data_IF_233268814909
#
_entry.id   IF_233268814909
#
_cell.length_a   1.000
_cell.length_b   1.000
_cell.length_c   1.000
_cell.angle_alpha   90.00
_cell.angle_beta   90.00
_cell.angle_gamma   90.00
#
_symmetry.space_group_name_H-M   'P 1'
#
loop_
_entity.id
_entity.type
_entity.pdbx_description
1 polymer ?
#
# COMPACT_ATOMS: atom_id res chain seq x y z
N UNK A 1 -45.35 7.48 -6.99
CA UNK A 1 -44.77 8.11 -6.03
C UNK A 1 -43.67 7.37 -5.88
N UNK A 2 -42.24 7.86 -5.66
CA UNK A 2 -41.28 7.76 -4.61
C UNK A 2 -40.04 6.76 -5.40
N UNK A 3 -39.36 6.73 -6.36
CA UNK A 3 -38.38 6.35 -6.30
C UNK A 3 -37.38 6.96 -6.21
N UNK A 4 -37.25 6.84 -4.36
CA UNK A 4 -36.28 8.11 -3.50
C UNK A 4 -34.94 7.76 -4.28
N UNK A 5 -34.54 8.47 -4.91
CA UNK A 5 -32.86 9.32 -5.44
C UNK A 5 -31.72 8.60 -3.90
N UNK A 6 -30.74 7.67 -4.98
CA UNK A 6 -30.12 7.10 -4.60
C UNK A 6 -29.59 8.25 -4.30
N UNK A 7 -28.74 8.75 -3.46
CA UNK A 7 -27.85 9.89 -3.60
C UNK A 7 -26.82 10.12 -4.42
N UNK A 8 -26.98 11.26 -5.06
CA UNK A 8 -26.31 11.70 -6.23
C UNK A 8 -25.63 13.05 -5.28
N UNK A 9 -25.58 13.01 -3.82
CA UNK A 9 -25.08 13.90 -2.49
C UNK A 9 -23.87 13.69 -2.65
N UNK A 10 -22.56 14.38 -2.76
CA UNK A 10 -21.19 13.40 -2.76
C UNK A 10 -20.95 13.58 -1.20
N UNK A 11 -20.27 12.54 -0.82
CA UNK A 11 -20.01 12.13 0.15
C UNK A 11 -19.17 13.23 1.05
N UNK A 12 -19.11 14.26 2.30
CA UNK A 12 -18.05 15.39 2.09
C UNK A 12 -16.89 14.97 2.69
N UNK A 13 -16.67 13.75 3.31
CA UNK A 13 -14.76 13.10 3.27
C UNK A 13 -14.38 12.71 1.97
N UNK A 14 -14.80 12.18 1.18
CA UNK A 14 -14.62 11.74 0.14
C UNK A 14 -14.78 12.22 -1.62
N UNK A 15 -15.66 12.77 -1.87
CA UNK A 15 -16.25 14.04 -2.46
C UNK A 15 -17.24 12.83 -3.89
N UNK A 16 -17.09 11.39 -3.30
CA UNK A 16 -17.81 10.91 -3.96
C UNK A 16 -19.17 10.23 -3.89
N UNK A 17 -20.08 10.11 -4.58
CA UNK A 17 -21.63 10.08 -4.85
C UNK A 17 -21.86 8.35 -4.57
N UNK A 18 -22.85 8.12 -4.42
CA UNK A 18 -22.83 6.60 -4.22
C UNK A 18 -22.71 5.69 -5.55
N UNK A 19 -23.37 6.45 -6.38
CA UNK A 19 -22.97 6.05 -7.91
C UNK A 19 -21.52 6.30 -8.53
N UNK A 20 -20.80 6.56 -8.37
CA UNK A 20 -19.50 6.99 -8.55
C UNK A 20 -18.80 5.66 -7.90
N UNK A 21 -19.01 5.47 -6.18
CA UNK A 21 -18.59 4.34 -5.51
C UNK A 21 -18.88 2.81 -6.25
N UNK A 22 -20.21 3.08 -6.72
CA UNK A 22 -20.81 1.92 -6.73
C UNK A 22 -20.02 1.64 -8.70
N UNK A 23 -19.97 2.19 -9.28
CA UNK A 23 -18.82 1.87 -10.52
C UNK A 23 -17.43 1.66 -10.40
N UNK A 24 -16.76 2.27 -9.81
CA UNK A 24 -15.73 2.28 -9.11
C UNK A 24 -15.72 0.14 -8.49
N UNK A 25 -16.45 0.01 -7.89
CA UNK A 25 -16.68 -1.45 -7.22
C UNK A 25 -16.90 -2.47 -8.08
N UNK A 26 -17.48 -2.32 -9.27
CA UNK A 26 -18.15 -2.77 -10.00
C UNK A 26 -16.86 -2.90 -11.38
N UNK A 27 -16.36 -1.92 -11.84
CA UNK A 27 -15.23 -2.50 -12.61
C UNK A 27 -14.15 -2.67 -11.86
N UNK A 28 -13.82 -2.74 -10.49
CA UNK A 28 -12.71 -3.51 -9.91
C UNK A 28 -13.04 -4.75 -9.80
N UNK A 29 -14.51 -5.25 -9.58
CA UNK A 29 -14.75 -6.47 -9.33
C UNK A 29 -14.22 -7.22 -10.62
N UNK A 30 -14.90 -6.82 -11.79
CA UNK A 30 -14.90 -7.25 -13.22
C UNK A 30 -13.05 -7.40 -13.77
N UNK A 31 -12.47 -6.67 -13.88
CA UNK A 31 -11.16 -6.41 -13.74
C UNK A 31 -10.13 -7.49 -12.66
N UNK A 32 -10.81 -7.68 -11.47
CA UNK A 32 -9.78 -8.59 -10.66
C UNK A 32 -11.01 -10.41 -10.71
N UNK A 33 -11.74 -10.42 -11.07
CA UNK A 33 -12.11 -11.53 -11.94
C UNK A 33 -11.27 -12.04 -13.14
N UNK A 34 -11.04 -11.49 -13.68
CA UNK A 34 -10.25 -11.43 -15.46
C UNK A 34 -8.61 -11.49 -15.16
N UNK A 35 -8.21 -10.88 -14.27
CA UNK A 35 -6.88 -10.75 -13.50
C UNK A 35 -6.56 -11.39 -12.38
N UNK A 36 -6.06 -12.66 -12.34
CA UNK A 36 -5.20 -13.79 -11.23
C UNK A 36 -4.40 -12.68 -10.74
N UNK A 37 -3.71 -12.02 -11.68
CA UNK A 37 -2.33 -10.79 -10.97
C UNK A 37 -2.27 -9.69 -10.77
N UNK A 38 -3.85 -9.30 -11.08
CA UNK A 38 -3.86 -8.01 -11.00
C UNK A 38 -3.16 -6.75 -10.57
N UNK A 39 -2.32 -7.25 -9.23
CA UNK A 39 -1.86 -6.13 -8.83
C UNK A 39 -0.13 -6.06 -9.73
N UNK A 40 0.17 -7.21 -9.69
CA UNK A 40 1.55 -7.41 -10.82
C UNK A 40 1.37 -6.75 -12.18
N UNK A 41 0.34 -7.20 -12.84
CA UNK A 41 -0.20 -6.40 -13.89
C UNK A 41 -0.03 -4.33 -13.63
N UNK A 42 -0.71 -4.19 -12.68
CA UNK A 42 -0.57 -2.64 -12.77
C UNK A 42 0.58 -2.12 -12.31
N UNK A 43 1.46 -2.91 -11.32
CA UNK A 43 2.67 -2.39 -11.13
C UNK A 43 3.68 -2.58 -12.07
N UNK A 44 3.47 -3.17 -12.66
CA UNK A 44 4.12 -3.60 -14.17
C UNK A 44 4.10 -2.78 -14.92
N UNK A 45 2.61 -2.40 -15.17
CA UNK A 45 2.17 -1.44 -16.32
C UNK A 45 2.72 0.07 -15.64
N UNK A 46 3.07 0.36 -14.95
CA UNK A 46 3.71 1.80 -13.84
C UNK A 46 4.88 1.65 -14.64
N UNK A 47 5.67 0.93 -14.51
CA UNK A 47 7.45 0.99 -15.05
C UNK A 47 7.40 1.05 -16.75
N UNK A 48 6.59 0.25 -17.18
CA UNK A 48 6.89 0.44 -18.77
C UNK A 48 5.99 2.15 -18.84
N UNK A 49 5.40 2.87 -18.25
CA UNK A 49 5.11 4.18 -18.60
C UNK A 49 5.85 4.67 -17.89
N UNK A 50 6.62 5.06 -16.57
CA UNK A 50 7.64 5.86 -15.53
C UNK A 50 8.81 4.54 -15.67
N UNK A 51 9.38 4.43 -16.54
CA UNK A 51 10.67 3.42 -16.66
C UNK A 51 11.73 4.09 -14.88
N UNK A 52 12.13 5.66 -15.08
CA UNK A 52 12.48 6.06 -14.14
C UNK A 52 12.05 6.02 -12.71
N UNK A 53 10.93 5.30 -12.45
CA UNK A 53 10.58 5.24 -11.22
C UNK A 53 11.18 3.10 -10.52
N UNK A 54 11.84 3.09 -11.49
CA UNK A 54 12.65 1.17 -11.15
C UNK A 54 13.76 2.38 -10.39
N UNK A 55 14.34 2.96 -10.21
CA UNK A 55 15.51 3.89 -9.59
C UNK A 55 14.96 3.72 -8.33
N UNK A 56 13.92 3.93 -7.93
CA UNK A 56 13.08 3.47 -6.40
C UNK A 56 13.62 2.38 -5.93
N UNK A 57 13.50 1.37 -6.61
CA UNK A 57 13.80 -0.15 -6.21
C UNK A 57 15.12 -0.59 -6.63
N UNK A 58 16.05 -0.44 -5.87
CA UNK A 58 17.47 -0.76 -5.83
C UNK A 58 17.57 -2.39 -6.34
N UNK A 59 16.62 -3.63 -6.07
CA UNK A 59 16.74 -4.95 -6.51
C UNK A 59 16.00 -4.88 -7.75
N UNK A 60 15.28 -4.15 -8.40
CA UNK A 60 15.11 -3.90 -9.77
C UNK A 60 15.80 -3.38 -11.00
N UNK A 61 16.78 -2.18 -10.70
CA UNK A 61 16.83 -1.72 -11.39
C UNK A 61 18.08 -2.62 -12.36
N UNK A 62 17.63 -1.99 -13.87
CA UNK A 62 18.13 -2.49 -14.68
C UNK A 62 17.49 -3.98 -15.29
N UNK A 63 16.53 -4.21 -14.74
CA UNK A 63 15.79 -5.36 -15.33
C UNK A 63 14.13 -4.84 -16.64
N UNK A 64 14.19 -5.45 -17.13
CA UNK A 64 12.98 -5.28 -17.92
C UNK A 64 11.62 -5.71 -17.58
N UNK A 65 10.56 -5.18 -17.84
CA UNK A 65 9.15 -5.45 -17.00
C UNK A 65 8.85 -6.87 -17.20
N UNK A 66 9.67 -7.69 -18.08
CA UNK A 66 9.35 -9.00 -18.59
C UNK A 66 10.02 -9.90 -17.51
N UNK A 67 11.07 -9.55 -16.78
CA UNK A 67 12.24 -9.98 -16.59
C UNK A 67 11.87 -9.85 -14.70
N UNK A 68 10.95 -8.36 -14.90
CA UNK A 68 10.04 -8.52 -13.42
C UNK A 68 9.17 -8.90 -13.19
N UNK A 69 8.12 -9.39 -14.16
CA UNK A 69 7.19 -10.23 -14.40
C UNK A 69 7.51 -11.97 -13.54
N UNK A 70 8.33 -12.53 -13.73
CA UNK A 70 9.30 -13.42 -13.21
C UNK A 70 10.31 -13.28 -12.07
N UNK A 71 10.54 -12.45 -11.48
CA UNK A 71 11.00 -11.96 -10.40
C UNK A 71 9.97 -12.47 -8.48
N UNK A 72 10.22 -13.48 -8.20
CA UNK A 72 9.23 -13.61 -6.82
C UNK A 72 9.24 -12.16 -5.58
N UNK A 73 10.16 -11.73 -5.85
CA UNK A 73 10.26 -9.95 -4.83
C UNK A 73 9.52 -8.91 -5.44
N UNK A 74 9.43 -9.34 -6.73
CA UNK A 74 8.64 -8.25 -7.69
C UNK A 74 6.75 -8.62 -7.46
N UNK A 75 6.57 -10.09 -7.51
CA UNK A 75 5.50 -10.38 -7.94
C UNK A 75 4.73 -10.22 -6.43
N UNK A 76 5.18 -10.41 -5.40
CA UNK A 76 5.14 -10.14 -3.89
C UNK A 76 4.39 -8.65 -3.33
N UNK A 77 5.86 -7.48 -3.76
CA UNK A 77 5.35 -6.22 -4.02
C UNK A 77 4.20 -6.07 -4.72
N UNK A 78 3.85 -6.46 -6.06
CA UNK A 78 2.96 -6.08 -6.79
C UNK A 78 1.65 -6.38 -6.39
N UNK A 79 1.30 -7.82 -5.88
CA UNK A 79 0.11 -8.31 -4.84
C UNK A 79 0.07 -7.41 -3.77
N UNK A 80 0.85 -7.02 -3.01
CA UNK A 80 0.74 -5.98 -1.92
C UNK A 80 0.23 -4.79 -2.26
N UNK A 81 0.70 -4.00 -3.84
CA UNK A 81 -0.03 -3.07 -4.24
C UNK A 81 -1.92 -3.58 -4.28
N UNK A 82 -1.67 -4.20 -5.40
CA UNK A 82 -3.07 -5.11 -5.34
C UNK A 82 -3.87 -4.54 -4.28
N UNK A 83 -3.30 -5.32 -3.39
CA UNK A 83 -4.28 -5.30 -1.88
C UNK A 83 -4.68 -4.22 -0.99
N UNK A 84 -3.86 -3.09 -1.21
CA UNK A 84 -3.82 -1.96 -1.31
C UNK A 84 -5.38 -1.26 -2.05
N UNK A 85 -5.22 -1.63 -3.20
CA UNK A 85 -6.41 -0.68 -4.44
C UNK A 85 -7.43 -1.87 -3.44
N UNK A 86 -7.68 -2.65 -4.21
CA UNK A 86 -8.89 -3.62 -3.34
C UNK A 86 -9.28 -3.27 -1.74
N UNK A 87 -8.54 -2.99 -0.88
CA UNK A 87 -9.10 -2.52 0.30
C UNK A 87 -9.18 -0.99 0.67
N UNK A 88 -8.86 -0.16 -1.01
CA UNK A 88 -9.58 1.11 -0.71
C UNK A 88 -10.88 0.88 -1.51
N UNK A 89 -10.66 0.18 -2.37
CA UNK A 89 -12.27 -0.26 -2.95
C UNK A 89 -13.24 -0.35 -1.98
N UNK A 90 -13.04 -1.19 -1.91
CA UNK A 90 -14.02 -2.43 -0.80
C UNK A 90 -14.25 -1.59 0.03
N UNK A 91 -13.74 -0.18 0.81
CA UNK A 91 -13.54 0.71 2.04
C UNK A 91 -15.02 2.05 1.27
N UNK A 92 -14.73 1.87 0.43
CA UNK A 92 -15.94 2.86 -0.06
C UNK A 92 -17.04 3.74 0.43
N UNK A 93 -17.62 2.43 0.74
CA UNK A 93 -18.82 2.24 1.52
C UNK A 93 -18.79 3.07 3.30
N UNK A 94 -17.30 3.11 3.58
CA UNK A 94 -16.77 4.03 4.86
C UNK A 94 -16.03 4.58 5.06
N UNK A 95 -16.02 6.00 4.46
CA UNK A 95 -15.40 6.98 4.45
C UNK A 95 -14.33 7.27 5.17
N UNK A 96 -14.24 6.83 6.53
CA UNK A 96 -13.93 7.34 7.78
C UNK A 96 -12.44 5.99 7.45
N UNK A 97 -13.21 4.31 7.24
CA UNK A 97 -12.15 3.41 6.94
C UNK A 97 -11.32 4.17 5.57
N UNK A 98 -11.69 4.53 4.39
CA UNK A 98 -10.55 4.41 3.11
C UNK A 98 -9.98 5.45 3.56
N UNK A 99 -10.12 6.17 4.34
CA UNK A 99 -9.35 7.55 4.71
C UNK A 99 -7.98 6.94 5.95
N UNK A 100 -8.79 6.43 6.28
CA UNK A 100 -7.67 5.72 7.29
C UNK A 100 -6.75 5.05 7.03
N UNK A 101 -6.89 4.08 6.02
CA UNK A 101 -6.58 2.77 4.90
C UNK A 101 -4.87 3.78 4.00
N UNK A 102 -5.87 4.75 3.38
CA UNK A 102 -4.99 5.82 2.24
C UNK A 102 -3.47 6.22 3.44
N UNK A 103 -4.08 6.83 4.81
CA UNK A 103 -3.35 7.65 5.56
C UNK A 103 -2.33 6.34 5.76
N UNK A 104 -2.72 5.18 6.21
CA UNK A 104 -1.60 4.39 6.83
C UNK A 104 -0.67 4.14 5.59
N UNK A 105 -1.11 3.37 4.62
CA UNK A 105 -0.29 3.23 3.18
C UNK A 105 0.37 4.40 2.76
N UNK A 106 0.13 5.79 3.03
CA UNK A 106 1.08 6.83 2.97
C UNK A 106 1.91 6.94 4.08
N UNK A 107 2.03 6.82 5.27
CA UNK A 107 2.69 6.76 6.13
C UNK A 107 3.95 6.11 5.57
N UNK A 108 3.93 4.11 5.50
CA UNK A 108 4.34 3.13 5.35
C UNK A 108 5.62 3.78 4.22
N UNK A 109 5.05 4.77 3.49
CA UNK A 109 5.81 5.29 2.20
C UNK A 109 6.70 6.30 2.57
N UNK A 110 6.31 7.28 3.52
CA UNK A 110 7.04 8.55 4.01
C UNK A 110 8.85 7.89 4.36
N UNK A 111 9.08 6.28 4.74
CA UNK A 111 10.27 6.42 4.92
C UNK A 111 11.04 6.05 3.84
N UNK A 112 10.40 5.62 3.11
CA UNK A 112 10.78 5.34 1.54
C UNK A 112 11.57 6.52 1.12
N UNK A 113 13.08 6.19 0.58
CA UNK A 113 14.05 7.15 0.40
C UNK A 113 13.52 8.28 -1.41
N UNK A 114 13.18 8.99 -1.75
CA UNK A 114 12.85 9.41 -3.20
C UNK A 114 11.18 9.36 -3.20
N UNK A 115 10.77 8.31 -2.51
CA UNK A 115 9.01 8.48 -2.85
C UNK A 115 8.58 10.03 -2.71
N UNK A 116 7.75 10.29 -3.55
CA UNK A 116 7.39 11.46 -2.95
C UNK A 116 5.49 11.50 -3.37
N UNK A 117 4.75 12.54 -3.24
CA UNK A 117 3.02 12.28 -4.02
C UNK A 117 2.69 12.12 -5.27
N UNK A 118 3.85 12.65 -6.10
CA UNK A 118 3.78 12.60 -7.23
C UNK A 118 3.96 10.83 -8.12
N UNK A 119 4.46 10.11 -7.37
CA UNK A 119 4.78 9.09 -7.77
C UNK A 119 3.29 8.12 -6.93
N UNK A 120 2.55 8.95 -6.48
CA UNK A 120 0.91 8.36 -6.21
C UNK A 120 -0.02 8.46 -7.09
N UNK A 121 0.19 9.46 -7.56
CA UNK A 121 -0.91 10.12 -8.90
C UNK A 121 -0.62 9.41 -10.12
N UNK A 122 0.93 9.16 -10.46
CA UNK A 122 1.19 8.30 -11.78
C UNK A 122 1.07 6.78 -11.68
N UNK A 123 0.93 6.41 -10.41
CA UNK A 123 0.22 4.85 -10.06
C UNK A 123 -1.13 5.40 -10.41
N UNK A 124 -2.09 6.20 -9.60
CA UNK A 124 -3.23 6.44 -10.18
C UNK A 124 -3.72 6.42 -11.74
N UNK A 125 -3.04 7.17 -12.63
CA UNK A 125 -3.21 7.06 -13.65
C UNK A 125 -2.70 5.94 -14.35
N UNK A 126 -1.48 5.06 -14.05
CA UNK A 126 -1.33 3.61 -14.68
C UNK A 126 -2.91 2.42 -14.17
N UNK A 127 -2.93 3.01 -13.17
CA UNK A 127 -4.25 1.57 -12.85
C UNK A 127 -5.27 2.19 -14.01
N UNK A 128 -5.85 3.58 -14.01
CA UNK A 128 -6.79 4.15 -14.56
C UNK A 128 -6.63 3.59 -16.50
N UNK A 129 -5.33 3.60 -16.71
CA UNK A 129 -5.31 3.14 -18.29
C UNK A 129 -5.00 1.60 -18.64
N UNK A 130 -4.41 0.76 -17.48
CA UNK A 130 -5.03 -0.74 -17.47
C UNK A 130 -6.33 -0.87 -17.51
N UNK A 131 -7.20 -0.48 -16.21
CA UNK A 131 -8.49 -0.42 -16.59
C UNK A 131 -9.11 -0.22 -17.80
N UNK A 132 -8.95 0.78 -18.66
CA UNK A 132 -9.37 1.22 -19.80
C UNK A 132 -8.63 0.02 -21.13
N UNK A 133 -7.49 -0.35 -21.12
CA UNK A 133 -6.70 -1.32 -21.80
C UNK A 133 -8.26 -3.02 -21.67
N UNK A 134 -8.08 -3.44 -20.56
CA UNK A 134 -8.09 -4.41 -19.99
C UNK A 134 -9.91 -4.28 -20.08
N UNK A 135 -10.44 -3.54 -19.11
CA UNK A 135 -12.66 -3.45 -19.39
C UNK A 135 -12.82 -2.26 -20.29
N UNK A 136 -12.68 -2.26 -21.17
CA UNK A 136 -12.77 -0.58 -21.81
C UNK A 136 -14.00 -0.69 -22.73
N UNK A 137 -15.39 -1.40 -22.52
CA UNK A 137 -16.44 -0.97 -22.73
C UNK A 137 -17.39 -0.64 -21.10
N UNK A 138 -16.85 -0.92 -19.95
CA UNK A 138 -17.50 -0.67 -19.19
C UNK A 138 -16.54 0.48 -18.84
N UNK A 139 -15.33 1.14 -18.95
CA UNK A 139 -14.65 2.35 -18.76
C UNK A 139 -15.20 3.37 -19.67
N UNK A 140 -16.31 3.54 -19.58
CA UNK A 140 -17.06 4.90 -19.98
C UNK A 140 -16.56 6.28 -19.35
N UNK A 141 -16.97 7.40 -19.76
CA UNK A 141 -16.55 8.87 -19.35
C UNK A 141 -16.40 8.61 -17.92
N UNK A 142 -18.28 8.65 -17.56
CA UNK A 142 -18.05 8.79 -15.97
C UNK A 142 -17.75 7.72 -15.23
N UNK A 143 -16.99 7.03 -15.38
CA UNK A 143 -16.44 5.69 -14.92
C UNK A 143 -15.08 6.09 -14.37
N UNK A 144 -14.61 6.60 -15.64
CA UNK A 144 -12.72 7.27 -15.78
C UNK A 144 -12.96 8.31 -14.87
N UNK A 145 -14.15 9.56 -14.63
CA UNK A 145 -14.01 10.58 -13.56
C UNK A 145 -13.69 9.99 -12.32
N UNK A 146 -15.02 8.86 -11.64
CA UNK A 146 -15.27 8.66 -10.58
C UNK A 146 -13.64 7.45 -10.11
N UNK A 147 -13.21 6.73 -11.33
CA UNK A 147 -11.64 6.71 -10.66
C UNK A 147 -10.29 7.74 -10.80
N UNK A 148 -10.77 8.51 -11.38
CA UNK A 148 -9.92 9.82 -11.14
C UNK A 148 -9.98 10.62 -10.54
N UNK A 149 -11.59 10.86 -9.69
CA UNK A 149 -11.16 11.42 -8.38
C UNK A 149 -11.39 10.63 -6.74
N UNK A 150 -11.36 9.42 -7.35
CA UNK A 150 -11.10 8.21 -5.99
C UNK A 150 -8.82 8.63 -5.85
N UNK A 151 -8.12 8.41 -7.28
CA UNK A 151 -6.71 8.52 -7.34
C UNK A 151 -6.29 9.99 -6.00
N UNK A 152 -7.31 11.28 -6.93
CA UNK A 152 -7.20 12.62 -6.25
C UNK A 152 -7.36 12.58 -5.28
N UNK A 153 -8.55 11.85 -4.30
CA UNK A 153 -8.40 11.56 -3.02
C UNK A 153 -7.72 11.15 -2.21
N UNK A 154 -6.17 10.11 -3.08
CA UNK A 154 -5.67 9.54 -2.18
C UNK A 154 -4.32 10.42 -2.50
N UNK A 155 -4.36 11.15 -3.35
CA UNK A 155 -3.36 11.92 -3.58
C UNK A 155 -3.10 13.37 -3.00
N UNK A 156 -4.50 13.74 -2.44
CA UNK A 156 -4.46 14.59 -1.11
C UNK A 156 -4.42 14.49 0.06
N UNK A 157 -4.53 12.93 0.29
CA UNK A 157 -4.25 12.41 1.48
C UNK A 157 -2.91 12.82 1.96
N UNK A 158 -2.34 11.99 0.84
CA UNK A 158 -0.58 11.50 0.76
C UNK A 158 -0.16 12.68 0.94
N UNK A 159 -0.57 14.05 0.25
CA UNK A 159 0.07 15.09 0.42
C UNK A 159 0.21 15.34 1.97
N UNK A 160 -1.02 15.81 2.55
CA UNK A 160 -1.34 15.85 3.80
C UNK A 160 -0.62 15.26 5.15
N UNK A 161 -0.10 14.04 4.57
CA UNK A 161 0.67 12.76 5.37
C UNK A 161 1.94 12.99 5.10
N UNK A 162 2.81 13.96 4.23
CA UNK A 162 3.93 14.07 3.54
C UNK A 162 4.06 15.39 4.08
N UNK A 163 3.33 16.32 4.64
CA UNK A 163 3.63 17.64 4.99
C UNK A 163 3.60 17.22 6.34
N UNK A 164 2.55 17.23 7.46
CA UNK A 164 2.54 16.13 8.76
C UNK A 164 3.84 15.60 8.71
N UNK A 165 4.72 15.19 8.29
CA UNK A 165 5.80 13.80 8.57
C UNK A 165 5.16 12.66 9.18
N UNK A 166 6.32 12.36 9.85
CA UNK A 166 5.64 10.86 10.80
C UNK A 166 4.89 11.13 12.16
N UNK A 167 4.08 10.44 12.64
CA UNK A 167 3.44 10.63 13.47
C UNK A 167 4.24 10.98 14.97
N UNK A 168 4.09 11.97 15.40
CA UNK A 168 4.88 12.33 16.45
C UNK A 168 4.86 11.41 17.75
N UNK A 169 5.54 10.71 18.13
CA UNK A 169 5.39 9.44 19.39
C UNK A 169 5.06 10.57 20.71
N UNK A 170 4.22 11.38 20.69
CA UNK A 170 3.66 12.38 22.29
C UNK A 170 3.09 11.31 23.34
N UNK A 171 3.51 11.22 23.83
CA UNK A 171 3.11 10.08 24.89
C UNK A 171 1.55 10.69 25.11
N UNK A 172 0.25 9.78 24.96
CA UNK A 172 -0.99 10.14 25.71
C UNK A 172 -0.99 10.63 26.65
N UNK A 173 -0.93 11.48 27.48
CA UNK A 173 -1.34 12.21 28.97
C UNK A 173 -0.79 11.07 29.55
N UNK A 174 0.65 11.66 30.09
CA UNK A 174 0.45 11.86 31.71
C UNK A 174 -1.00 11.97 32.70
N UNK A 175 -2.01 11.29 32.87
CA UNK A 175 -2.90 11.66 33.87
C UNK A 175 -2.47 11.92 35.21
N UNK A 176 -2.75 13.51 35.35
CA UNK A 176 -2.11 14.19 36.55
C UNK A 176 -2.95 13.42 37.82
N UNK A 177 -2.04 12.51 38.35
CA UNK A 177 -2.37 11.52 39.53
C UNK A 177 -2.10 12.42 40.55
N UNK A 178 -3.13 13.51 41.01
CA UNK A 178 -3.10 14.21 42.21
C UNK A 178 -3.05 13.61 43.64
N UNK A 179 -1.90 13.70 44.05
CA UNK A 179 -1.59 13.13 44.97
C UNK A 179 -1.37 14.32 46.53
N UNK A 180 -2.35 14.35 46.79
CA UNK A 180 -1.91 14.98 48.40
C UNK A 180 -1.92 13.75 48.97
N UNK A 181 -0.66 13.98 49.58
CA UNK A 181 -0.59 13.29 51.24
C UNK A 181 0.30 14.23 52.08
N UNK A 182 0.47 14.41 53.24
CA UNK A 182 1.11 15.13 53.94
C UNK A 182 2.40 14.22 54.92
N UNK A 183 3.36 14.38 55.25
CA UNK A 183 4.08 14.14 56.53
C UNK A 183 5.27 13.48 56.41
N UNK A 184 5.75 14.07 56.70
CA UNK A 184 7.97 13.86 57.15
C UNK A 184 8.38 12.26 57.32
N UNK A 185 9.28 12.32 57.30
CA UNK A 185 10.92 11.84 57.97
C UNK A 185 11.24 10.87 57.16
N UNK A 186 13.16 11.65 57.20
CA UNK A 186 14.38 11.07 56.37
C UNK A 186 14.79 10.42 57.63
N UNK A 187 15.59 9.43 57.82
CA UNK A 187 16.71 9.07 56.54
C UNK A 187 17.04 7.40 56.72
N UNK A 188 17.77 6.95 55.80
CA UNK A 188 19.40 6.14 55.66
C UNK A 188 19.38 4.68 55.40
N UNK A 189 19.77 5.02 54.50
CA UNK A 189 20.91 3.60 54.34
C UNK A 189 22.09 3.24 52.45
N UNK A 190 22.76 3.21 52.78
CA UNK A 190 23.68 3.52 51.78
C UNK A 190 24.36 2.07 51.52
N UNK A 191 24.52 1.83 50.30
CA UNK A 191 25.97 0.56 49.52
C UNK A 191 25.30 -1.00 49.47
N UNK A 192 25.26 -1.26 48.00
CA UNK A 192 25.20 -2.38 47.74
C UNK A 192 25.34 -2.75 46.03
N UNK A 193 26.74 -2.62 46.13
CA UNK A 193 27.27 -2.93 44.57
C UNK A 193 27.52 -4.47 44.38
N UNK A 194 27.40 -4.51 42.78
CA UNK A 194 27.95 -5.65 41.93
C UNK A 194 27.82 -5.37 40.66
N UNK A 195 29.19 -5.61 39.94
CA UNK A 195 29.24 -5.87 38.81
C UNK A 195 29.14 -7.62 38.65
N UNK A 196 28.85 -8.15 37.15
CA UNK A 196 29.82 -8.84 36.37
C UNK A 196 29.23 -9.01 34.96
N UNK A 197 29.78 -9.60 34.07
CA UNK A 197 29.11 -9.70 32.76
C UNK A 197 29.46 -10.67 32.06
N UNK A 198 29.36 -10.68 30.94
CA UNK A 198 29.64 -11.88 30.22
C UNK A 198 28.73 -13.03 29.97
N UNK A 199 28.17 -13.59 28.57
CA UNK A 199 29.27 -14.72 27.62
C UNK A 199 28.94 -14.57 26.44
N UNK A 200 29.79 -14.88 25.45
CA UNK A 200 29.79 -14.58 24.60
C UNK A 200 29.36 -15.89 23.92
N UNK A 201 28.94 -15.80 22.04
CA UNK A 201 29.08 -16.43 20.93
C UNK A 201 29.11 -18.16 21.12
N UNK A 202 28.54 -18.84 20.33
CA UNK A 202 29.10 -19.81 19.57
C UNK A 202 28.21 -20.07 17.99
N UNK A 203 29.18 -19.37 17.26
CA UNK A 203 28.94 -20.11 15.87
C UNK A 203 29.13 -21.86 15.82
N UNK A 204 27.94 -22.46 14.58
CA UNK A 204 28.43 -24.07 14.51
C UNK A 204 28.15 -23.71 12.42
N UNK A 205 29.08 -24.71 12.35
CA UNK A 205 29.36 -24.55 10.40
C UNK A 205 28.20 -25.22 10.11
N UNK A 206 27.84 -24.90 8.58
CA UNK A 206 27.34 -25.84 7.37
C UNK A 206 27.78 -26.98 7.08
N UNK A 207 26.76 -27.78 6.56
CA UNK A 207 26.78 -28.55 5.53
C UNK A 207 25.89 -28.81 4.11
N UNK A 208 26.01 -28.76 2.84
CA UNK A 208 25.24 -29.16 1.82
C UNK A 208 25.43 -30.45 1.07
N UNK A 209 24.23 -31.22 0.47
CA UNK A 209 24.28 -31.82 -0.67
C UNK A 209 22.93 -32.11 -1.29
N UNK A 210 22.17 -32.25 -2.54
CA UNK A 210 22.72 -32.96 -3.55
C UNK A 210 22.14 -32.19 -5.20
N UNK A 211 22.47 -33.00 -5.96
CA UNK A 211 22.06 -32.07 -6.99
C UNK A 211 21.09 -33.33 -7.79
N UNK A 212 19.79 -32.66 -8.72
CA UNK A 212 19.70 -33.77 -10.28
C UNK A 212 19.58 -33.18 -11.14
N UNK A 213 19.84 -33.22 -12.43
CA UNK A 213 19.20 -33.56 -13.53
C UNK A 213 18.24 -33.37 -13.59
N UNK A 214 16.85 -33.13 -15.04
CA UNK A 214 17.73 -32.68 -16.05
C UNK A 214 17.37 -33.55 -17.18
N UNK A 215 16.16 -32.60 -18.03
CA UNK A 215 15.68 -33.28 -19.24
C UNK A 215 14.01 -32.73 -19.57
N UNK A 216 13.91 -32.84 -20.71
CA UNK A 216 13.14 -31.08 -21.45
C UNK A 216 12.02 -31.55 -21.74
N UNK A 217 11.00 -30.44 -22.45
CA UNK A 217 10.08 -30.17 -23.23
C UNK A 217 9.22 -30.36 -24.53
N UNK A 218 8.50 -30.82 -24.80
CA UNK A 218 8.17 -30.90 -26.50
C UNK A 218 7.62 -29.50 -26.70
N UNK A 219 7.64 -29.46 -27.67
CA UNK A 219 7.31 -28.35 -29.09
C UNK A 219 6.09 -28.05 -28.77
N UNK A 220 5.45 -26.95 -28.86
CA UNK A 220 4.20 -26.95 -29.73
C UNK A 220 4.14 -26.40 -31.04
N UNK A 221 3.38 -27.06 -32.58
CA UNK A 221 3.35 -26.44 -33.63
C UNK A 221 2.13 -25.54 -33.58
N UNK A 222 2.26 -24.51 -33.92
CA UNK A 222 1.20 -23.67 -34.51
C UNK A 222 0.80 -23.99 -36.24
N UNK A 223 -0.85 -24.06 -35.85
CA UNK A 223 -1.39 -24.00 -36.95
C UNK A 223 -2.34 -22.56 -37.27
#
# INVERSE_FOLDING_TARGET
>A
MGAGLCKEVPDPRTGMTERERRAIQETWKQFTKSNHEYGVVVFGAMFDRYPEYLNLFPLFRGKSTKELADDPKFRAHGCAVGYQLSSMVDSLGDPELVEALIRKNAIAHLERRGVSPFHFQSLGHAVVEVLKEEEGKVMTPPVIAAWEKLFALMVSITIKVFEEGPPTNEPHGKSAHEKDDTGTSSPSTHAGRSDNPHRERRHHKKRPMASASGTPSPTYRRH
#
